data_IF_044057307254
#
_entry.id   IF_044057307254
#
_cell.length_a   1.000
_cell.length_b   1.000
_cell.length_c   1.000
_cell.angle_alpha   90.00
_cell.angle_beta   90.00
_cell.angle_gamma   90.00
#
_symmetry.space_group_name_H-M   'P 1'
#
loop_
_entity.id
_entity.type
_entity.pdbx_description
1 polymer ?
#
# COMPACT_ATOMS: atom_id res chain seq x y z
N UNK A 1 11.40 15.65 -20.36
CA UNK A 1 11.74 14.73 -19.73
C UNK A 1 12.07 14.96 -18.23
N UNK A 2 11.21 15.38 -16.96
CA UNK A 2 11.86 15.58 -15.75
C UNK A 2 11.92 14.02 -15.36
N UNK A 3 13.30 14.25 -14.89
CA UNK A 3 13.34 12.83 -13.51
C UNK A 3 12.48 13.05 -12.31
N UNK A 4 11.37 11.78 -11.63
CA UNK A 4 10.79 11.49 -11.15
C UNK A 4 11.85 11.59 -9.85
N UNK A 5 12.08 12.59 -8.64
CA UNK A 5 12.52 12.61 -7.73
C UNK A 5 12.10 11.48 -6.72
N UNK A 6 12.61 10.26 -6.62
CA UNK A 6 12.06 9.49 -5.55
C UNK A 6 12.75 9.98 -4.10
N UNK A 7 11.78 10.80 -3.43
CA UNK A 7 11.95 11.54 -2.30
C UNK A 7 12.06 10.33 -1.41
N UNK A 8 13.14 9.85 -1.30
CA UNK A 8 13.25 8.71 0.25
C UNK A 8 13.28 9.81 0.97
N UNK A 9 11.91 9.66 2.35
CA UNK A 9 12.11 10.17 3.03
C UNK A 9 13.09 9.01 3.98
N UNK A 10 13.75 9.75 3.67
CA UNK A 10 14.97 8.88 5.19
C UNK A 10 14.73 9.60 6.39
N UNK A 11 14.02 8.81 7.46
CA UNK A 11 13.57 9.61 9.10
C UNK A 11 15.19 9.49 9.30
N UNK A 12 15.82 11.08 9.15
CA UNK A 12 16.65 10.97 9.93
C UNK A 12 16.35 11.38 11.66
N UNK A 13 16.76 10.29 12.00
CA UNK A 13 16.80 10.11 13.33
C UNK A 13 17.60 10.75 14.07
N UNK A 14 17.81 11.81 14.61
CA UNK A 14 18.60 13.48 14.75
C UNK A 14 19.34 12.59 15.86
N UNK A 15 20.87 12.18 15.95
CA UNK A 15 21.06 11.48 17.15
C UNK A 15 21.19 12.44 18.46
N UNK A 16 20.51 12.24 19.42
CA UNK A 16 21.01 12.67 20.89
C UNK A 16 21.10 11.94 21.26
N UNK A 17 21.99 11.79 22.49
CA UNK A 17 22.95 10.33 23.36
C UNK A 17 21.68 10.38 23.86
N UNK A 18 20.55 9.36 24.13
CA UNK A 18 19.76 8.60 24.83
C UNK A 18 19.98 7.20 24.56
N UNK A 19 20.80 6.51 25.93
CA UNK A 19 21.26 5.48 26.17
C UNK A 19 20.69 4.52 25.53
N UNK A 20 22.07 3.59 26.21
CA UNK A 20 21.42 2.05 25.45
C UNK A 20 20.09 1.03 26.02
N UNK A 21 19.46 1.57 26.43
CA UNK A 21 18.54 0.64 27.38
C UNK A 21 17.23 1.09 25.85
N UNK A 22 17.29 2.40 25.08
CA UNK A 22 15.81 2.46 24.29
C UNK A 22 16.49 1.72 23.45
N UNK A 23 17.97 1.26 22.77
CA UNK A 23 18.24 0.83 21.72
C UNK A 23 17.85 -1.05 21.77
N UNK A 24 17.86 -1.42 22.53
CA UNK A 24 17.19 -3.17 22.71
C UNK A 24 15.33 -2.87 22.45
N UNK A 25 14.47 -2.63 23.49
CA UNK A 25 13.14 -2.24 23.21
C UNK A 25 12.89 -1.67 21.83
N UNK A 26 13.53 -0.84 21.31
CA UNK A 26 13.08 -0.38 20.16
C UNK A 26 13.50 -1.69 18.96
N UNK A 27 14.53 -2.21 18.97
CA UNK A 27 15.19 -3.27 18.21
C UNK A 27 13.91 -4.34 18.35
N UNK A 28 13.25 -4.66 19.52
CA UNK A 28 12.10 -5.22 19.78
C UNK A 28 10.06 -4.95 18.55
N UNK A 29 10.59 -3.84 18.13
CA UNK A 29 9.73 -3.01 17.47
C UNK A 29 9.81 -3.46 15.85
N UNK A 30 10.77 -3.41 15.85
CA UNK A 30 11.53 -4.22 14.66
C UNK A 30 11.41 -5.75 13.83
N UNK A 31 12.13 -6.14 15.02
CA UNK A 31 12.21 -7.45 15.21
C UNK A 31 11.00 -8.60 15.46
N UNK A 32 10.46 -7.93 16.44
CA UNK A 32 9.34 -8.37 16.79
C UNK A 32 7.86 -8.17 15.66
N UNK A 33 8.26 -7.06 14.70
CA UNK A 33 7.68 -7.02 13.55
C UNK A 33 7.18 -8.01 12.53
N UNK A 34 6.50 -7.86 11.43
CA UNK A 34 5.90 -8.85 10.04
C UNK A 34 6.28 -7.82 9.30
N UNK A 35 6.72 -8.09 8.41
CA UNK A 35 6.37 -7.47 6.43
C UNK A 35 5.28 -8.32 6.26
N UNK A 36 4.61 -7.28 5.25
CA UNK A 36 3.84 -7.77 4.15
C UNK A 36 3.94 -7.20 2.87
N UNK A 37 4.28 -8.24 2.09
CA UNK A 37 4.19 -8.16 0.93
C UNK A 37 2.97 -8.95 0.20
N UNK A 38 2.56 -8.37 -0.97
CA UNK A 38 1.36 -9.18 -1.58
C UNK A 38 1.84 -8.77 -2.99
N UNK A 39 1.64 -9.54 -3.93
CA UNK A 39 1.88 -8.97 -5.48
C UNK A 39 0.72 -9.95 -6.55
N UNK A 40 -0.52 -9.15 -7.09
CA UNK A 40 -1.24 -9.43 -7.48
C UNK A 40 -1.16 -9.30 -9.16
N UNK A 41 -1.36 -10.66 -9.87
CA UNK A 41 -1.47 -10.26 -11.16
C UNK A 41 -2.80 -10.11 -11.68
N UNK A 42 -3.20 -9.48 -12.83
CA UNK A 42 -4.29 -9.44 -13.13
C UNK A 42 -4.46 -8.87 -15.01
N UNK A 43 -5.39 -10.10 -15.36
CA UNK A 43 -5.17 -9.70 -16.57
C UNK A 43 -6.99 -10.36 -17.34
N UNK A 44 -7.59 -9.22 -17.78
CA UNK A 44 -8.92 -8.56 -18.23
C UNK A 44 -8.60 -8.48 -19.55
N UNK A 45 -10.02 -8.95 -20.46
CA UNK A 45 -10.45 -9.00 -21.47
C UNK A 45 -11.57 -8.24 -21.67
N UNK A 46 -11.92 -7.30 -22.37
CA UNK A 46 -13.35 -6.92 -22.52
C UNK A 46 -13.10 -6.74 -24.09
N UNK A 47 -14.48 -7.46 -24.45
CA UNK A 47 -15.22 -7.08 -25.86
C UNK A 47 -16.52 -6.97 -25.66
N UNK A 48 -17.19 -5.63 -26.07
CA UNK A 48 -18.02 -5.00 -26.05
C UNK A 48 -18.63 -4.40 -27.39
N UNK A 49 -19.99 -4.63 -27.83
CA UNK A 49 -20.41 -5.13 -29.34
C UNK A 49 -20.52 -3.85 -30.00
N UNK A 50 -20.73 -2.49 -28.45
CA UNK A 50 -20.54 -0.80 -28.99
C UNK A 50 -19.08 -0.30 -29.18
N UNK A 51 -17.92 -1.16 -28.68
CA UNK A 51 -16.03 -0.82 -29.01
C UNK A 51 -15.69 -1.30 -30.18
N UNK A 52 -15.07 0.03 -30.67
CA UNK A 52 -14.54 -0.56 -32.07
C UNK A 52 -13.32 -1.18 -32.12
N UNK A 53 -13.03 -1.58 -30.77
CA UNK A 53 -12.18 -2.72 -30.62
C UNK A 53 -11.73 -2.93 -29.28
N UNK A 54 -11.27 -4.70 -29.11
CA UNK A 54 -11.17 -5.18 -28.07
C UNK A 54 -10.31 -4.37 -27.34
N UNK A 55 -10.39 -4.73 -25.96
CA UNK A 55 -9.70 -3.79 -24.68
C UNK A 55 -8.71 -5.42 -24.00
N UNK A 56 -7.64 -4.91 -23.84
CA UNK A 56 -7.03 -6.06 -23.01
C UNK A 56 -5.66 -4.96 -22.15
N UNK A 57 -6.07 -5.28 -21.05
CA UNK A 57 -5.34 -4.80 -19.90
C UNK A 57 -4.38 -6.25 -18.77
N UNK A 58 -3.58 -5.54 -18.34
CA UNK A 58 -2.48 -6.55 -17.67
C UNK A 58 -2.13 -5.59 -16.91
N UNK A 59 -2.40 -6.05 -15.46
CA UNK A 59 -2.11 -5.02 -13.94
C UNK A 59 -1.43 -5.77 -13.13
N UNK A 60 -0.79 -5.02 -12.58
CA UNK A 60 0.29 -5.67 -10.96
C UNK A 60 0.10 -4.75 -10.14
N UNK A 61 -0.76 -5.32 -9.08
CA UNK A 61 -0.93 -4.56 -8.12
C UNK A 61 0.35 -5.41 -6.67
N UNK A 62 1.13 -4.32 -6.47
CA UNK A 62 2.24 -4.51 -5.58
C UNK A 62 1.49 -4.27 -4.13
N UNK A 63 1.46 -4.79 -3.06
CA UNK A 63 1.33 -3.96 -1.84
C UNK A 63 2.55 -4.47 -0.77
N UNK A 64 2.73 -3.23 0.00
CA UNK A 64 4.16 -3.15 0.66
C UNK A 64 3.68 -2.89 2.08
N UNK A 65 3.76 -3.50 3.39
CA UNK A 65 3.61 -2.84 4.51
C UNK A 65 4.49 -3.54 5.62
N UNK A 66 4.61 -3.13 6.46
CA UNK A 66 5.32 -3.67 8.02
C UNK A 66 4.17 -2.92 8.78
N UNK A 67 4.08 -3.97 10.08
CA UNK A 67 3.35 -4.26 11.37
C UNK A 67 4.63 -4.17 12.37
N UNK A 68 4.32 -3.38 13.11
CA UNK A 68 5.48 -3.43 14.01
C UNK A 68 5.24 -4.53 14.82
N UNK A 69 6.49 -5.01 15.83
CA UNK A 69 6.47 -5.85 17.41
C UNK A 69 5.64 -4.55 18.32
N UNK A 70 4.91 -5.15 19.56
CA UNK A 70 4.33 -4.82 20.17
C UNK A 70 5.43 -4.05 21.22
N UNK A 71 5.34 -2.75 21.66
CA UNK A 71 6.11 -2.03 22.83
C UNK A 71 5.23 -1.17 23.88
N UNK A 72 5.39 -2.02 25.24
CA UNK A 72 4.15 -1.64 26.06
C UNK A 72 2.78 -1.36 25.65
N UNK A 73 2.13 -2.53 24.63
CA UNK A 73 0.73 -2.42 24.31
C UNK A 73 1.16 -1.36 23.10
N UNK A 74 1.65 -0.47 22.48
CA UNK A 74 1.86 -0.23 21.11
C UNK A 74 2.16 -0.71 20.58
N UNK A 75 1.62 -0.86 19.57
CA UNK A 75 1.86 -1.50 17.88
C UNK A 75 1.59 -0.59 16.45
N UNK A 76 2.07 -0.43 15.46
CA UNK A 76 2.11 0.46 14.31
C UNK A 76 1.96 -0.49 13.32
N UNK A 77 1.12 -0.39 11.95
CA UNK A 77 0.88 -0.96 11.45
C UNK A 77 1.15 0.05 10.06
N UNK A 78 2.03 0.23 8.88
CA UNK A 78 1.92 0.88 7.71
C UNK A 78 1.88 0.07 6.32
N UNK A 79 1.12 -0.11 5.56
CA UNK A 79 0.85 -0.25 4.38
C UNK A 79 0.08 0.65 3.32
N UNK A 80 1.36 0.60 2.02
CA UNK A 80 0.88 0.83 0.23
C UNK A 80 0.62 -0.19 -0.52
N UNK A 81 0.03 0.42 -1.23
CA UNK A 81 -0.22 -0.52 -2.51
C UNK A 81 -0.01 0.44 -3.54
N UNK A 82 0.84 -0.17 -4.86
CA UNK A 82 1.28 0.48 -5.95
C UNK A 82 0.19 -0.64 -6.95
N UNK A 83 -0.68 0.35 -8.09
CA UNK A 83 -1.06 -0.56 -9.19
C UNK A 83 -0.48 0.14 -10.91
N UNK A 84 -0.01 -0.50 -11.05
CA UNK A 84 1.00 -0.33 -12.57
C UNK A 84 0.56 -1.61 -13.61
N UNK A 85 0.32 -1.08 -14.68
CA UNK A 85 0.18 -1.87 -16.09
C UNK A 85 1.07 -2.13 -16.33
N UNK A 86 0.87 -3.36 -17.23
CA UNK A 86 2.62 -3.96 -17.48
C UNK A 86 2.31 -4.52 -18.95
N UNK A 87 2.75 -4.23 -20.14
CA UNK A 87 2.54 -3.98 -21.30
C UNK A 87 2.00 -2.99 -22.06
N UNK A 88 1.91 -3.45 -23.06
CA UNK A 88 0.74 -2.50 -24.16
C UNK A 88 -0.37 -1.92 -23.67
N UNK A 89 -0.51 -0.40 -23.53
CA UNK A 89 -2.31 0.24 -23.11
C UNK A 89 -3.10 -0.36 -24.39
N UNK A 90 -3.74 -2.00 -24.84
CA UNK A 90 -4.43 -2.09 -25.67
C UNK A 90 -5.98 -1.71 -24.82
N UNK A 91 -6.13 -0.94 -24.22
CA UNK A 91 -7.33 -0.47 -23.30
C UNK A 91 -7.63 0.85 -23.11
N UNK A 92 -8.51 1.68 -23.19
CA UNK A 92 -9.05 3.15 -23.18
C UNK A 92 -9.36 2.86 -21.32
N UNK A 93 -8.59 4.23 -21.30
CA UNK A 93 -8.97 4.70 -19.85
C UNK A 93 -9.26 6.06 -19.93
N UNK A 94 -9.72 7.17 -19.09
CA UNK A 94 -9.95 8.18 -18.77
C UNK A 94 -9.04 9.12 -19.00
N UNK A 95 -7.65 8.69 -19.16
CA UNK A 95 -6.39 9.65 -19.70
C UNK A 95 -5.58 9.40 -20.71
N UNK A 96 -5.76 7.90 -21.60
CA UNK A 96 -5.24 7.85 -22.56
C UNK A 96 -5.94 7.78 -24.13
N UNK A 97 -7.07 8.12 -23.87
CA UNK A 97 -8.13 8.67 -24.81
C UNK A 97 -7.91 7.81 -26.32
N UNK A 98 -7.78 6.57 -26.22
CA UNK A 98 -7.88 5.34 -27.04
C UNK A 98 -9.42 4.55 -27.32
N UNK A 99 -9.47 4.36 -28.51
CA UNK A 99 -10.61 3.69 -29.02
C UNK A 99 -10.87 2.54 -28.60
N UNK A 100 -10.66 1.67 -27.64
CA UNK A 100 -10.79 0.61 -27.00
C UNK A 100 -11.50 0.33 -25.90
N UNK A 101 -12.57 -0.69 -25.81
CA UNK A 101 -13.47 -0.77 -24.71
C UNK A 101 -12.73 0.21 -23.22
N UNK A 102 -13.56 0.03 -22.55
CA UNK A 102 -12.98 0.82 -21.27
C UNK A 102 -12.86 -0.36 -19.96
N UNK A 103 -11.10 -0.08 -19.53
CA UNK A 103 -11.18 -0.89 -18.51
C UNK A 103 -10.62 0.51 -16.99
N UNK A 104 -11.68 0.32 -16.40
CA UNK A 104 -11.42 1.46 -15.39
C UNK A 104 -10.51 0.22 -14.28
N UNK A 105 -9.08 0.60 -14.47
CA UNK A 105 -8.45 0.16 -13.60
C UNK A 105 -7.30 1.27 -13.15
N UNK A 106 -7.25 2.31 -12.21
CA UNK A 106 -6.65 3.43 -11.90
C UNK A 106 -4.82 3.04 -11.58
N UNK A 107 -4.14 3.24 -12.57
CA UNK A 107 -2.30 3.32 -12.52
C UNK A 107 -2.32 4.51 -10.99
N UNK A 108 -2.09 3.87 -10.17
CA UNK A 108 -1.83 4.76 -8.71
C UNK A 108 -0.65 4.22 -7.67
N UNK A 109 -0.69 4.90 -6.65
CA UNK A 109 0.44 4.72 -5.48
C UNK A 109 -1.04 5.09 -4.70
N UNK A 110 -1.17 4.64 -3.42
CA UNK A 110 -1.60 4.97 -2.07
C UNK A 110 -0.95 3.90 -1.09
N UNK A 111 -1.31 4.89 0.30
CA UNK A 111 -1.24 4.72 1.30
C UNK A 111 -2.50 4.17 2.00
N UNK A 112 -2.58 2.50 1.84
CA UNK A 112 -3.93 2.00 2.28
C UNK A 112 -3.94 2.13 3.68
N UNK A 113 -2.80 1.72 4.82
CA UNK A 113 -3.00 1.75 6.33
C UNK A 113 -2.00 2.51 6.86
N UNK A 114 -2.30 3.73 7.63
CA UNK A 114 -1.76 3.82 8.58
C UNK A 114 -2.04 4.09 9.92
N UNK A 115 -1.33 3.51 10.85
CA UNK A 115 -2.28 3.49 12.02
C UNK A 115 -1.58 3.15 13.35
N UNK A 116 -1.74 3.53 14.53
CA UNK A 116 -0.90 3.09 15.72
C UNK A 116 -2.13 2.35 16.34
N UNK A 117 -1.75 1.21 17.02
CA UNK A 117 -2.75 0.40 18.18
C UNK A 117 -1.74 0.44 19.89
N UNK A 118 -2.59 0.75 20.87
CA UNK A 118 -2.71 0.28 21.87
C UNK A 118 -3.43 -0.64 22.72
N UNK A 119 -3.31 -1.56 22.90
CA UNK A 119 -3.22 -2.51 23.30
C UNK A 119 -3.18 -2.81 24.84
N UNK A 120 -4.06 -2.34 25.39
CA UNK A 120 -4.25 -2.78 27.52
C UNK A 120 -5.36 -3.61 28.12
N UNK A 121 -5.31 -4.07 28.69
CA UNK A 121 -5.77 -5.13 29.68
C UNK A 121 -7.34 -4.86 29.93
N UNK A 122 -7.77 -3.27 29.83
CA UNK A 122 -9.26 -3.50 29.89
C UNK A 122 -10.11 -2.56 28.15
N UNK A 123 -8.67 -3.07 27.39
CA UNK A 123 -9.59 -2.88 25.44
C UNK A 123 -8.60 -2.44 25.18
N UNK A 124 -8.71 -2.03 23.76
CA UNK A 124 -7.84 -1.15 22.72
C UNK A 124 -8.60 -0.19 22.23
N UNK A 125 -7.22 0.60 21.60
CA UNK A 125 -7.55 2.04 20.69
C UNK A 125 -7.06 2.10 19.37
N UNK A 126 -7.56 2.23 18.39
CA UNK A 126 -6.48 2.45 17.10
C UNK A 126 -7.14 3.87 16.52
N UNK A 127 -5.68 4.87 16.43
CA UNK A 127 -5.56 5.98 15.52
C UNK A 127 -5.31 5.66 14.29
N UNK A 128 -5.85 6.48 13.96
CA UNK A 128 -5.32 6.41 11.95
C UNK A 128 -5.84 5.75 10.81
N UNK A 129 -5.58 5.75 9.99
CA UNK A 129 -6.03 5.38 8.40
C UNK A 129 -6.01 4.12 8.54
N UNK A 130 -6.69 3.52 8.46
CA UNK A 130 -7.63 2.39 8.90
C UNK A 130 -8.63 1.08 7.76
N UNK A 131 -8.51 0.01 7.64
CA UNK A 131 -9.76 -0.63 6.87
C UNK A 131 -10.68 -0.74 8.07
N UNK A 132 -11.95 -0.79 7.43
CA UNK A 132 -13.18 -0.64 8.14
C UNK A 132 -13.77 -1.67 7.48
N UNK A 133 -13.83 -3.34 7.86
CA UNK A 133 -14.65 -4.10 7.30
C UNK A 133 -15.53 -3.90 8.01
N UNK A 134 -17.14 -3.57 7.58
CA UNK A 134 -18.16 -3.83 7.82
C UNK A 134 -18.74 -4.88 7.94
N UNK A 135 -18.46 -5.64 8.27
CA UNK A 135 -19.06 -7.17 8.02
C UNK A 135 -20.88 -7.39 8.33
N UNK A 136 -21.25 -6.73 7.58
CA UNK A 136 -22.96 -7.09 6.78
C UNK A 136 -23.02 -8.31 5.90
N UNK A 137 -22.98 -9.42 6.35
CA UNK A 137 -23.56 -10.44 6.05
C UNK A 137 -22.53 -11.35 5.52
#
# INVERSE_FOLDING_TARGET
MKPLQLSLLALAIAGGSAQAIASEELGNLFSGGKAIVDARYRYEFVDEDNAKNHANAQTLRTRIGFQSGQWYGLSGLVEADNVSHIGDEGFNSTRNGQQNSIVADPDGSEINQALLRYDHKYGSAVAGRQRINLDNQ
#
